data_IF_359584845067
#
_entry.id   IF_359584845067
#
_cell.length_a   1.000
_cell.length_b   1.000
_cell.length_c   1.000
_cell.angle_alpha   90.00
_cell.angle_beta   90.00
_cell.angle_gamma   90.00
#
_symmetry.space_group_name_H-M   'P 1'
#
loop_
_entity.id
_entity.type
_entity.pdbx_description
1 polymer ?
#
# COMPACT_ATOMS: atom_id res chain seq x y z
N UNK A 1 2.75 -12.77 -4.44
CA UNK A 1 2.27 -12.50 -5.95
C UNK A 1 3.63 -12.17 -6.75
N UNK A 2 3.65 -12.95 -8.13
CA UNK A 2 5.32 -12.30 -8.61
C UNK A 2 5.38 -10.81 -8.83
N UNK A 3 6.40 -10.58 -8.13
CA UNK A 3 6.65 -9.00 -8.72
C UNK A 3 6.27 -8.37 -10.07
N UNK A 4 6.95 -9.18 -11.41
CA UNK A 4 6.10 -8.59 -12.65
C UNK A 4 4.63 -8.35 -12.75
N UNK A 5 3.72 -9.35 -12.35
CA UNK A 5 2.31 -9.08 -12.16
C UNK A 5 2.16 -8.14 -11.03
N UNK A 6 2.64 -7.48 -10.00
CA UNK A 6 2.20 -6.66 -8.88
C UNK A 6 2.40 -5.46 -9.56
N UNK A 7 3.52 -4.95 -10.53
CA UNK A 7 3.81 -4.25 -11.50
C UNK A 7 3.14 -3.74 -12.48
N UNK A 8 2.47 -4.95 -12.76
CA UNK A 8 1.32 -5.31 -14.40
C UNK A 8 -0.03 -4.31 -13.95
N UNK A 9 -0.23 -4.90 -12.51
CA UNK A 9 -1.66 -4.47 -11.65
C UNK A 9 -1.47 -2.71 -11.62
N UNK A 10 -0.68 -2.53 -11.10
CA UNK A 10 0.03 -0.90 -10.64
C UNK A 10 -0.18 -0.22 -11.68
N UNK A 11 0.37 -0.55 -12.34
CA UNK A 11 0.06 0.15 -14.03
C UNK A 11 -0.89 0.52 -14.01
N UNK A 12 -2.00 -0.63 -14.51
CA UNK A 12 -3.44 -0.47 -14.76
C UNK A 12 -4.56 0.17 -13.65
N UNK A 13 -4.03 0.40 -12.31
CA UNK A 13 -4.52 1.04 -11.36
C UNK A 13 -4.22 2.64 -11.56
N UNK A 14 -2.46 2.63 -11.52
CA UNK A 14 -2.12 4.01 -12.19
C UNK A 14 -2.61 4.81 -13.08
N UNK A 15 -2.96 4.10 -14.48
CA UNK A 15 -3.50 4.66 -15.16
C UNK A 15 -4.84 4.76 -15.23
N UNK A 16 -5.94 3.87 -14.71
CA UNK A 16 -7.13 4.12 -13.87
C UNK A 16 -7.30 5.28 -12.98
N UNK A 17 -6.43 5.44 -12.15
CA UNK A 17 -6.38 6.66 -11.41
C UNK A 17 -6.47 7.68 -11.85
N UNK A 18 -5.22 7.71 -12.44
CA UNK A 18 -5.20 8.85 -13.72
C UNK A 18 -5.74 9.55 -14.42
N UNK A 19 -6.69 8.79 -14.95
CA UNK A 19 -7.73 8.95 -15.68
C UNK A 19 -9.12 9.59 -14.86
N UNK A 20 -9.18 9.12 -13.93
CA UNK A 20 -10.21 9.98 -13.18
C UNK A 20 -10.15 11.01 -12.93
N UNK A 21 -8.62 11.09 -12.38
CA UNK A 21 -8.28 12.49 -11.72
C UNK A 21 -8.25 13.52 -13.02
N UNK A 22 -7.94 12.87 -13.94
CA UNK A 22 -8.41 13.87 -15.52
C UNK A 22 -9.61 14.50 -15.62
N UNK A 23 -10.50 13.20 -15.30
CA UNK A 23 -11.82 14.25 -15.07
C UNK A 23 -12.48 14.87 -14.08
N UNK A 24 -11.21 15.18 -13.26
CA UNK A 24 -11.52 16.14 -12.31
C UNK A 24 -12.40 15.06 -10.94
N UNK A 25 -12.07 13.86 -10.67
CA UNK A 25 -12.84 13.29 -9.47
C UNK A 25 -11.67 12.66 -9.09
N UNK A 26 -11.63 12.37 -7.25
CA UNK A 26 -10.67 11.69 -6.49
C UNK A 26 -11.35 10.65 -6.40
N UNK A 27 -11.13 9.20 -6.46
CA UNK A 27 -12.00 8.19 -5.74
C UNK A 27 -12.10 7.66 -4.53
N UNK A 28 -10.88 8.05 -3.50
CA UNK A 28 -11.07 8.41 -1.83
C UNK A 28 -11.40 7.12 -1.12
N UNK A 29 -11.55 5.93 -1.95
CA UNK A 29 -11.70 4.49 -1.41
C UNK A 29 -10.82 3.59 -2.25
N UNK A 30 -9.44 4.02 -2.30
CA UNK A 30 -8.53 2.29 -3.33
C UNK A 30 -8.34 1.44 -1.85
N UNK A 31 -8.69 0.62 -2.42
CA UNK A 31 -8.00 -0.25 -1.68
C UNK A 31 -8.37 -1.78 -2.13
N UNK A 32 -7.58 -3.24 -1.85
CA UNK A 32 -7.64 -4.60 -2.02
C UNK A 32 -9.14 -4.87 -2.66
N UNK A 33 -9.89 -4.76 -2.05
CA UNK A 33 -12.18 -4.62 -2.20
C UNK A 33 -12.37 -4.01 -3.41
N UNK A 34 -11.94 -2.85 -3.68
CA UNK A 34 -12.45 -2.78 -4.33
C UNK A 34 -11.92 -2.73 -5.84
N UNK A 35 -10.98 -3.54 -5.90
CA UNK A 35 -9.83 -3.97 -7.26
C UNK A 35 -10.41 -5.31 -7.60
N UNK A 36 -10.90 -5.18 -8.63
CA UNK A 36 -11.67 -6.98 -9.24
C UNK A 36 -10.69 -7.59 -10.25
N UNK A 37 -9.96 -8.62 -9.95
CA UNK A 37 -8.69 -9.17 -10.64
C UNK A 37 -10.28 -9.38 -11.98
N UNK A 38 -10.07 -9.76 -13.16
CA UNK A 38 -10.99 -10.06 -13.85
C UNK A 38 -10.23 -11.42 -14.75
N UNK A 39 -9.03 -11.46 -14.75
CA UNK A 39 -8.71 -13.30 -14.60
C UNK A 39 -7.98 -14.04 -13.54
N UNK A 40 -7.75 -15.08 -13.69
CA UNK A 40 -6.87 -15.66 -12.40
C UNK A 40 -5.23 -15.04 -12.91
N UNK A 41 -4.37 -14.79 -13.77
CA UNK A 41 -3.51 -14.77 -13.94
C UNK A 41 -3.18 -13.11 -13.98
N UNK A 42 -4.06 -12.39 -13.16
CA UNK A 42 -4.02 -10.59 -12.71
C UNK A 42 -4.11 -9.74 -13.91
N UNK A 43 -3.77 -10.81 -15.25
CA UNK A 43 -3.76 -9.69 -16.34
C UNK A 43 -4.33 -8.66 -16.73
N UNK A 44 -5.50 -8.88 -16.36
CA UNK A 44 -6.55 -7.20 -17.03
C UNK A 44 -7.52 -7.27 -15.06
N UNK A 45 -7.03 -6.02 -14.36
CA UNK A 45 -8.00 -5.32 -13.44
C UNK A 45 -9.05 -4.28 -13.45
N UNK A 46 -9.81 -4.03 -12.59
CA UNK A 46 -10.30 -2.36 -12.70
C UNK A 46 -10.98 -2.43 -11.53
N UNK A 47 -10.75 -0.83 -11.20
CA UNK A 47 -10.98 -0.03 -10.42
C UNK A 47 -12.86 -0.18 -10.31
N UNK A 48 -13.08 0.00 -8.80
CA UNK A 48 -14.52 -0.50 -8.82
C UNK A 48 -15.17 0.27 -7.24
N UNK A 49 -16.14 0.83 -7.42
CA UNK A 49 -16.92 1.12 -5.85
C UNK A 49 -16.26 2.73 -5.68
N UNK A 50 -17.24 3.69 -6.68
CA UNK A 50 -17.02 4.66 -6.64
C UNK A 50 -17.86 5.93 -5.96
N UNK A 51 -18.74 4.82 -4.97
CA UNK A 51 -19.37 5.57 -3.74
C UNK A 51 -18.91 6.79 -3.13
N UNK A 52 -17.83 6.74 -2.71
CA UNK A 52 -16.79 8.01 -1.79
C UNK A 52 -15.92 8.72 -3.04
N UNK A 53 -16.33 8.54 -4.25
CA UNK A 53 -15.89 9.81 -5.25
C UNK A 53 -16.25 10.94 -4.89
N UNK A 54 -15.63 12.12 -5.32
CA UNK A 54 -15.60 13.85 -4.84
C UNK A 54 -14.87 14.36 -6.09
N UNK A 55 -15.36 15.38 -6.19
CA UNK A 55 -14.93 16.38 -7.04
C UNK A 55 -13.27 17.20 -6.51
N UNK A 56 -12.39 17.40 -7.29
CA UNK A 56 -11.06 17.60 -6.83
C UNK A 56 -11.41 19.38 -6.32
N UNK A 57 -11.00 19.21 -5.51
CA UNK A 57 -11.46 20.83 -4.50
C UNK A 57 -12.32 20.98 -3.91
N UNK A 58 -13.78 19.99 -3.90
CA UNK A 58 -14.70 20.20 -2.88
C UNK A 58 -14.53 19.93 -1.53
N UNK A 59 -15.03 20.03 -0.86
CA UNK A 59 -15.10 19.89 0.93
C UNK A 59 -15.68 18.53 1.58
N UNK A 60 -14.99 17.89 2.22
CA UNK A 60 -16.30 17.08 3.16
C UNK A 60 -15.39 16.80 4.12
N UNK A 61 -16.44 16.12 5.15
CA UNK A 61 -16.13 15.81 6.65
C UNK A 61 -14.91 14.86 6.53
N UNK A 62 -13.28 15.35 7.40
CA UNK A 62 -12.57 14.86 8.15
C UNK A 62 -13.16 13.48 9.13
N UNK A 63 -12.87 12.19 8.18
CA UNK A 63 -13.47 10.95 8.44
C UNK A 63 -11.94 10.35 9.27
N UNK A 64 -11.81 9.98 10.39
CA UNK A 64 -10.51 9.24 10.57
C UNK A 64 -11.34 7.56 10.88
N UNK A 65 -10.91 6.49 10.42
CA UNK A 65 -11.15 5.26 10.69
C UNK A 65 -9.85 4.28 10.97
N UNK A 66 -10.22 3.49 11.61
CA UNK A 66 -9.02 2.42 11.65
C UNK A 66 -8.37 1.45 10.27
N UNK A 67 -7.68 1.90 9.54
CA UNK A 67 -7.65 1.75 8.51
C UNK A 67 -5.81 1.96 8.06
N UNK A 68 -4.73 0.97 7.24
CA UNK A 68 -3.80 2.10 6.81
C UNK A 68 -3.89 2.62 5.60
N UNK A 69 -4.97 2.44 4.76
CA UNK A 69 -5.16 3.39 3.57
C UNK A 69 -5.69 4.69 4.05
N UNK A 70 -6.73 4.98 5.55
CA UNK A 70 -6.81 6.51 6.12
C UNK A 70 -5.19 6.86 6.15
N UNK A 71 -5.70 8.22 5.54
CA UNK A 71 -4.67 9.22 4.76
C UNK A 71 -4.19 10.42 6.55
N UNK A 72 -2.30 10.16 6.68
CA UNK A 72 -2.44 11.18 7.71
C UNK A 72 -3.08 12.37 8.05
N UNK A 73 -3.25 13.24 6.74
CA UNK A 73 -3.54 14.17 6.72
C UNK A 73 -5.56 14.46 7.73
N UNK A 74 -5.86 13.44 8.24
CA UNK A 74 -6.77 12.86 8.98
C UNK A 74 -6.77 12.86 10.15
N UNK A 75 -5.50 12.77 10.63
CA UNK A 75 -5.16 12.56 12.13
C UNK A 75 -6.08 13.41 13.33
N UNK A 76 -5.96 14.91 12.31
CA UNK A 76 -6.33 15.56 13.98
C UNK A 76 -8.42 15.44 13.91
N UNK A 77 -9.47 14.95 13.38
CA UNK A 77 -10.01 13.95 12.84
C UNK A 77 -10.56 12.76 14.22
N UNK A 78 -9.17 12.18 14.13
CA UNK A 78 -9.24 11.32 15.64
C UNK A 78 -9.12 11.92 16.81
N UNK A 79 -8.03 13.08 17.19
CA UNK A 79 -8.27 13.68 17.95
C UNK A 79 -9.12 14.41 18.37
N UNK A 80 -10.49 15.19 17.68
CA UNK A 80 -11.08 15.79 17.60
C UNK A 80 -12.61 14.55 18.36
N UNK A 81 -12.25 13.62 17.94
CA UNK A 81 -13.43 11.99 18.13
C UNK A 81 -13.09 11.83 19.87
N UNK A 82 -11.65 11.85 20.35
CA UNK A 82 -11.63 11.27 21.06
C UNK A 82 -11.79 12.04 22.32
N UNK A 83 -11.61 13.69 22.31
CA UNK A 83 -12.15 14.50 22.81
C UNK A 83 -13.64 14.87 23.03
N UNK A 84 -13.96 14.50 21.96
CA UNK A 84 -15.35 14.96 21.86
C UNK A 84 -16.05 13.21 22.92
N UNK A 85 -16.07 12.46 22.86
CA UNK A 85 -15.79 11.17 24.04
C UNK A 85 -16.13 11.68 25.12
N UNK A 86 -14.07 12.09 25.97
CA UNK A 86 -13.77 12.51 27.33
C UNK A 86 -14.65 13.78 27.66
N UNK A 87 -15.66 14.36 26.59
CA UNK A 87 -16.76 15.91 26.87
C UNK A 87 -17.62 14.95 27.50
N UNK A 88 -18.34 13.62 26.95
CA UNK A 88 -19.59 13.27 26.98
C UNK A 88 -19.43 12.26 28.60
N UNK A 89 -18.40 12.19 28.66
CA UNK A 89 -18.02 11.10 29.98
C UNK A 89 -17.93 12.49 31.11
N UNK A 90 -17.94 13.38 31.16
CA UNK A 90 -17.75 14.81 31.75
C UNK A 90 -19.11 15.36 31.73
N UNK A 91 -20.04 15.06 31.16
CA UNK A 91 -21.80 15.49 31.46
C UNK A 91 -21.39 17.26 30.05
N UNK A 92 -20.69 17.32 29.67
CA UNK A 92 -20.66 18.48 28.86
C UNK A 92 -21.20 18.58 27.59
N UNK A 93 -22.48 19.53 27.48
CA UNK A 93 -23.08 19.41 25.91
C UNK A 93 -22.97 19.88 25.04
N UNK A 94 -21.34 20.84 24.77
CA UNK A 94 -21.06 21.39 23.65
C UNK A 94 -20.63 20.86 22.62
N UNK A 95 -21.87 21.04 21.34
CA UNK A 95 -21.77 20.50 19.95
C UNK A 95 -20.40 20.99 19.37
N UNK A 96 -19.76 20.06 18.97
CA UNK A 96 -18.18 20.18 18.34
C UNK A 96 -17.91 20.28 16.70
N UNK A 97 -17.59 21.54 16.22
CA UNK A 97 -17.71 21.39 15.07
C UNK A 97 -17.31 20.68 14.09
N UNK A 98 -17.27 20.48 13.43
CA UNK A 98 -17.00 19.29 11.99
C UNK A 98 -15.52 19.59 11.46
N UNK A 99 -14.31 18.94 11.32
CA UNK A 99 -13.45 18.90 10.67
C UNK A 99 -13.77 18.36 9.03
N UNK A 100 -13.06 19.73 8.11
CA UNK A 100 -13.24 19.82 6.61
C UNK A 100 -11.99 19.53 6.22
N UNK A 101 -11.97 18.36 5.29
CA UNK A 101 -10.50 18.69 4.30
C UNK A 101 -10.75 18.85 2.93
N UNK A 102 -9.79 19.52 1.75
CA UNK A 102 -10.11 19.55 0.44
C UNK A 102 -9.74 18.28 0.04
N UNK A 103 -10.52 17.68 -1.08
CA UNK A 103 -10.36 17.03 -1.73
C UNK A 103 -9.35 16.85 -2.74
N UNK A 104 -8.09 16.03 -2.22
CA UNK A 104 -6.80 16.36 -3.49
C UNK A 104 -6.96 14.92 -4.02
N UNK A 105 -6.02 14.62 -5.20
CA UNK A 105 -5.65 13.59 -6.00
C UNK A 105 -4.88 12.79 -5.37
N UNK A 106 -3.69 13.67 -3.94
CA UNK A 106 -2.95 12.63 -3.53
C UNK A 106 -3.63 11.60 -2.23
N UNK A 107 -4.75 12.07 -2.85
CA UNK A 107 -5.54 10.85 -1.61
C UNK A 107 -5.54 9.55 -1.62
N UNK A 108 -5.33 9.49 -3.07
CA UNK A 108 -5.86 8.25 -4.14
C UNK A 108 -3.85 7.66 -4.11
N UNK A 109 -3.07 8.49 -4.16
CA UNK A 109 -1.86 8.65 -4.27
C UNK A 109 -1.14 7.80 -3.14
N UNK A 110 -1.73 8.12 -1.77
CA UNK A 110 -1.14 7.60 -0.63
C UNK A 110 -1.84 6.14 -0.84
N UNK A 111 -3.04 5.81 -0.72
CA UNK A 111 -3.90 4.55 -1.38
C UNK A 111 -3.14 3.51 -2.04
N UNK A 112 -2.20 4.31 -3.26
CA UNK A 112 -1.98 3.52 -4.26
C UNK A 112 -0.37 3.33 -3.86
N UNK A 113 -0.12 3.54 -2.46
CA UNK A 113 1.39 3.31 -2.05
C UNK A 113 1.29 2.23 -1.28
N UNK A 114 0.58 2.53 -0.19
CA UNK A 114 -0.25 1.30 1.28
C UNK A 114 -0.19 0.03 -0.11
N UNK A 115 -1.45 -0.18 -1.14
CA UNK A 115 -1.34 -1.07 -2.02
C UNK A 115 -0.09 -1.63 -1.98
N UNK A 116 0.54 -0.72 -2.89
CA UNK A 116 1.97 -1.55 -3.47
C UNK A 116 3.07 -2.16 -2.73
N UNK A 117 2.99 -1.54 -1.39
CA UNK A 117 3.62 -2.45 -0.13
C UNK A 117 2.78 -3.65 0.41
N UNK A 118 1.33 -3.55 0.26
CA UNK A 118 0.63 -4.72 0.60
C UNK A 118 0.47 -5.61 -0.13
N UNK A 119 0.81 -5.55 -1.71
CA UNK A 119 0.78 -6.63 -3.08
C UNK A 119 2.14 -7.71 -2.75
N UNK A 120 3.20 -6.42 -2.40
CA UNK A 120 4.47 -7.03 -1.99
C UNK A 120 4.50 -7.31 -1.17
N UNK A 121 4.33 -7.56 -0.02
CA UNK A 121 4.75 -7.87 1.44
C UNK A 121 3.94 -8.92 1.76
N UNK A 122 2.13 -9.16 1.29
CA UNK A 122 1.66 -9.75 1.87
C UNK A 122 0.67 -9.03 3.61
N UNK A 123 1.65 -7.87 3.68
CA UNK A 123 1.54 -7.35 4.75
C UNK A 123 0.65 -5.91 4.39
N UNK A 124 0.26 -5.23 5.95
CA UNK A 124 0.13 -3.76 5.68
C UNK A 124 1.70 -3.53 6.47
N UNK A 125 1.94 -1.74 6.04
CA UNK A 125 2.48 -1.25 6.75
C UNK A 125 2.93 -0.94 8.22
N UNK A 126 1.66 -0.51 8.10
CA UNK A 126 1.01 0.18 9.55
C UNK A 126 -0.22 -0.26 9.77
N UNK A 127 -1.00 -0.44 10.75
CA UNK A 127 -2.43 -0.29 10.63
C UNK A 127 -3.14 0.73 11.34
N UNK A 128 -2.29 1.56 11.33
CA UNK A 128 -2.91 3.11 10.71
C UNK A 128 -1.70 4.10 11.06
N UNK A 129 -2.17 4.98 10.20
CA UNK A 129 -1.41 6.32 9.46
C UNK A 129 -1.01 7.43 10.41
N UNK A 130 -1.30 6.98 11.42
CA UNK A 130 -1.33 8.25 13.06
C UNK A 130 -0.01 7.93 13.90
N UNK A 131 0.44 9.19 14.88
CA UNK A 131 1.36 8.77 15.71
C UNK A 131 1.31 7.73 16.70
N UNK A 132 -0.04 7.18 17.10
CA UNK A 132 -0.39 6.48 18.03
C UNK A 132 0.17 4.93 17.57
N UNK A 133 0.49 4.68 16.19
CA UNK A 133 0.72 3.28 15.58
C UNK A 133 2.69 3.67 15.33
N UNK A 134 3.04 2.43 15.78
CA UNK A 134 4.13 2.67 15.97
C UNK A 134 5.38 2.22 15.21
N UNK A 135 4.69 1.55 13.86
CA UNK A 135 5.49 1.25 12.35
C UNK A 135 5.04 3.05 11.77
N UNK A 136 4.40 3.46 11.55
CA UNK A 136 3.83 4.60 11.18
C UNK A 136 4.69 5.82 11.56
N UNK A 137 4.85 5.79 13.03
CA UNK A 137 5.54 6.75 13.85
C UNK A 137 7.58 6.49 13.44
N UNK A 138 7.75 5.43 13.61
CA UNK A 138 9.27 5.15 12.80
C UNK A 138 9.22 5.45 11.44
N UNK A 139 8.33 5.24 10.60
CA UNK A 139 8.27 5.36 9.31
C UNK A 139 8.01 7.17 9.39
N UNK A 140 7.49 7.91 9.83
CA UNK A 140 7.21 9.57 9.85
C UNK A 140 8.63 9.70 10.42
N UNK A 141 9.22 9.70 11.61
CA UNK A 141 10.36 9.95 11.79
C UNK A 141 11.90 9.90 10.91
N UNK A 142 11.77 8.77 10.12
CA UNK A 142 12.93 8.11 9.11
C UNK A 142 12.98 9.33 7.91
N UNK A 143 11.33 9.21 7.32
CA UNK A 143 10.84 10.00 6.27
C UNK A 143 11.74 11.51 6.67
N UNK A 144 11.31 12.02 7.56
CA UNK A 144 11.91 13.68 7.78
C UNK A 144 13.62 13.66 8.11
N UNK A 145 14.14 12.98 8.33
CA UNK A 145 15.38 12.68 8.41
C UNK A 145 15.71 12.62 7.02
N UNK A 146 15.61 11.76 6.36
CA UNK A 146 15.69 11.42 4.87
C UNK A 146 15.38 13.02 4.27
N UNK A 147 14.64 13.48 4.55
CA UNK A 147 13.94 15.12 4.02
C UNK A 147 14.50 16.04 3.97
N UNK A 148 15.54 16.14 5.55
CA UNK A 148 16.43 17.07 5.84
C UNK A 148 17.70 16.75 5.04
N UNK A 149 18.32 15.48 4.95
CA UNK A 149 18.96 15.60 4.27
C UNK A 149 19.19 15.85 2.98
N UNK A 150 18.38 15.72 2.07
CA UNK A 150 18.28 15.90 0.82
C UNK A 150 18.03 17.19 0.44
N UNK A 151 17.88 18.15 1.38
CA UNK A 151 18.09 19.57 1.15
C UNK A 151 19.08 20.46 -0.18
N UNK A 152 20.16 19.89 0.12
CA UNK A 152 21.24 20.43 -1.16
C UNK A 152 22.43 19.36 -2.19
N UNK A 153 21.65 18.13 -2.54
CA UNK A 153 22.47 17.44 -4.00
C UNK A 153 21.20 17.22 -5.55
N UNK A 154 21.89 17.85 -6.08
CA UNK A 154 21.11 17.38 -7.64
C UNK A 154 21.18 16.68 -8.60
N UNK A 155 21.47 15.35 -7.33
CA UNK A 155 21.36 13.84 -8.62
C UNK A 155 21.00 12.76 -7.26
N UNK A 156 19.39 11.95 -8.34
CA UNK A 156 19.03 11.59 -7.07
C UNK A 156 19.09 10.25 -7.15
N UNK A 157 19.79 9.71 -8.06
CA UNK A 157 19.73 8.18 -8.02
C UNK A 157 21.15 7.59 -7.57
N UNK A 158 22.27 8.34 -7.92
CA UNK A 158 24.01 7.75 -7.30
C UNK A 158 23.43 7.86 -5.75
N UNK A 159 22.62 8.85 -4.69
CA UNK A 159 23.04 9.25 -3.67
C UNK A 159 22.10 8.40 -3.01
N UNK A 160 21.07 7.37 -3.68
CA UNK A 160 19.98 6.51 -2.73
C UNK A 160 20.89 4.93 -2.34
N UNK A 161 21.71 4.85 -3.13
CA UNK A 161 22.76 3.61 -2.60
C UNK A 161 23.41 3.92 -1.06
N UNK A 162 24.46 5.08 -1.49
CA UNK A 162 25.27 5.57 -0.68
C UNK A 162 24.45 6.12 1.06
N UNK A 163 22.88 6.34 0.99
CA UNK A 163 22.57 6.84 1.71
C UNK A 163 22.07 6.19 2.38
N UNK A 164 21.19 4.80 1.98
CA UNK A 164 20.85 3.85 2.47
C UNK A 164 21.40 3.20 3.28
N UNK A 165 23.00 2.99 3.28
CA UNK A 165 23.56 2.67 4.30
C UNK A 165 23.38 3.40 5.02
N UNK A 166 23.40 4.73 5.61
CA UNK A 166 23.61 5.83 7.08
C UNK A 166 22.40 5.57 7.42
N UNK A 167 21.13 5.99 7.51
CA UNK A 167 19.82 5.61 7.57
C UNK A 167 19.06 4.98 6.45
N UNK A 168 18.69 3.63 7.25
CA UNK A 168 18.32 2.25 6.77
C UNK A 168 16.59 3.11 6.74
N UNK A 169 15.89 2.02 5.94
CA UNK A 169 14.36 2.65 6.14
C UNK A 169 14.35 1.50 7.21
N UNK A 170 12.85 1.42 8.19
CA UNK A 170 12.45 1.28 9.00
C UNK A 170 12.40 -0.31 8.87
N UNK A 171 12.49 -1.07 9.88
CA UNK A 171 12.64 -2.56 9.65
C UNK A 171 11.72 -3.65 8.99
N UNK A 172 10.35 -2.73 8.77
CA UNK A 172 8.91 -3.21 8.16
C UNK A 172 9.39 -3.26 6.49
N UNK A 173 10.22 -2.39 6.23
CA UNK A 173 10.20 -2.01 4.65
C UNK A 173 12.02 -2.78 4.32
N UNK A 174 12.21 -3.91 5.37
CA UNK A 174 13.58 -4.49 5.13
C UNK A 174 13.11 -5.61 4.06
N UNK A 175 13.91 -5.95 2.44
CA UNK A 175 14.05 -6.85 1.91
C UNK A 175 12.89 -5.81 0.68
N UNK A 176 12.60 -4.28 0.89
CA UNK A 176 12.26 -3.60 -0.32
C UNK A 176 13.94 -3.29 -0.55
N UNK A 177 13.51 -3.42 -2.39
CA UNK A 177 14.69 -2.36 -2.89
C UNK A 177 15.04 -1.11 -3.20
N UNK A 178 16.35 -0.45 -2.98
CA UNK A 178 16.27 0.88 -3.38
C UNK A 178 14.97 1.58 -3.90
N UNK A 179 14.93 1.05 -5.24
CA UNK A 179 14.19 1.60 -6.22
C UNK A 179 12.44 1.92 -5.87
N UNK A 180 12.14 0.42 -5.47
CA UNK A 180 10.99 0.58 -4.90
C UNK A 180 10.63 1.72 -3.36
N UNK A 181 11.38 1.74 -2.58
CA UNK A 181 12.06 2.81 -1.72
C UNK A 181 11.37 4.42 -2.03
N UNK A 182 12.37 4.37 -3.45
CA UNK A 182 11.92 5.88 -3.93
C UNK A 182 10.45 6.20 -4.09
N UNK A 183 9.73 4.69 -4.83
CA UNK A 183 8.41 4.95 -5.03
C UNK A 183 7.80 5.25 -3.92
N UNK A 184 8.07 4.60 -3.07
CA UNK A 184 7.00 4.60 -1.44
C UNK A 184 7.42 5.71 -0.85
N UNK A 185 8.23 6.74 -1.40
CA UNK A 185 8.61 7.97 -0.66
C UNK A 185 7.65 8.98 -1.68
N UNK A 186 7.76 8.62 -2.90
CA UNK A 186 6.69 9.29 -3.72
C UNK A 186 5.26 9.49 -3.05
N UNK A 187 4.80 8.10 -3.09
CA UNK A 187 3.65 7.93 -2.94
C UNK A 187 3.17 8.15 -1.61
N UNK A 188 3.79 8.15 -0.49
CA UNK A 188 3.40 7.35 0.93
C UNK A 188 4.32 8.84 1.45
N UNK A 189 4.69 10.07 1.16
CA UNK A 189 4.80 11.02 1.42
C UNK A 189 3.76 11.69 2.83
N UNK A 190 3.92 12.00 3.79
CA UNK A 190 3.19 12.09 5.06
C UNK A 190 2.94 13.54 4.61
N UNK A 191 3.34 14.67 3.68
CA UNK A 191 3.00 15.89 3.96
C UNK A 191 1.71 15.75 2.05
N UNK A 192 0.56 16.09 1.87
CA UNK A 192 -0.53 15.73 1.10
C UNK A 192 0.23 16.26 -0.14
N UNK A 193 0.81 17.49 0.04
CA UNK A 193 1.05 18.22 -1.12
C UNK A 193 2.51 18.58 -1.39
N UNK A 194 3.03 17.36 -0.85
CA UNK A 194 4.50 16.68 -1.42
C UNK A 194 4.47 15.55 -2.20
N UNK A 195 2.74 14.54 -2.41
CA UNK A 195 3.09 13.42 -2.65
C UNK A 195 3.10 13.40 -4.12
N UNK A 196 3.45 12.29 -4.38
CA UNK A 196 3.88 12.32 -6.17
C UNK A 196 2.41 11.66 -6.83
N UNK A 197 2.16 12.06 -7.97
CA UNK A 197 1.01 12.05 -8.31
C UNK A 197 1.13 10.17 -9.04
N UNK A 198 -0.33 9.84 -9.27
CA UNK A 198 -0.77 8.23 -9.35
C UNK A 198 0.21 7.57 -10.55
N UNK A 199 0.60 8.47 -11.28
CA UNK A 199 1.35 8.38 -12.89
C UNK A 199 3.09 8.03 -12.59
N UNK A 200 3.21 8.76 -10.94
CA UNK A 200 4.94 8.16 -10.82
C UNK A 200 5.29 7.16 -11.35
N UNK A 201 3.94 6.20 -10.47
CA UNK A 201 4.36 4.23 -10.83
C UNK A 201 5.01 4.02 -11.99
N UNK A 202 4.85 4.84 -13.06
CA UNK A 202 5.24 4.00 -14.40
C UNK A 202 6.80 4.82 -14.38
N UNK A 203 7.28 5.67 -13.78
CA UNK A 203 9.07 5.55 -13.90
C UNK A 203 9.13 4.76 -12.91
N UNK A 204 8.47 4.07 -12.35
CA UNK A 204 9.32 2.73 -11.53
C UNK A 204 9.14 1.55 -11.97
N UNK A 205 8.24 1.30 -13.14
CA UNK A 205 8.35 0.00 -13.66
C UNK A 205 9.47 -0.98 -14.23
N UNK A 206 9.19 -2.49 -14.30
CA UNK A 206 10.17 -3.15 -15.38
C UNK A 206 11.94 -3.05 -13.64
N UNK A 207 12.46 -2.41 -12.98
CA UNK A 207 13.13 -2.48 -11.91
C UNK A 207 13.08 -3.00 -11.27
N UNK A 208 13.70 -3.90 -10.21
CA UNK A 208 13.55 -4.56 -9.31
C UNK A 208 12.88 -4.18 -8.29
N UNK A 209 11.50 -4.44 -7.25
CA UNK A 209 10.96 -4.03 -6.65
C UNK A 209 11.60 -4.44 -4.73
N UNK A 210 11.86 -5.80 -4.90
CA UNK A 210 12.14 -6.41 -4.09
C UNK A 210 13.85 -6.62 -3.90
N UNK A 211 14.75 -7.36 -2.61
CA UNK A 211 15.96 -7.47 -2.76
C UNK A 211 15.92 -8.46 -3.51
N UNK A 212 17.54 -8.72 -4.07
CA UNK A 212 17.94 -10.16 -4.04
C UNK A 212 17.77 -11.37 -3.31
N UNK A 213 17.66 -11.42 -2.11
CA UNK A 213 18.26 -12.05 -0.74
C UNK A 213 16.22 -12.68 -0.72
N UNK A 214 15.41 -11.46 -1.04
CA UNK A 214 14.25 -11.74 -0.75
C UNK A 214 13.74 -12.57 -1.94
N UNK A 215 14.19 -12.02 -3.31
CA UNK A 215 13.47 -12.95 -4.72
C UNK A 215 13.96 -14.26 -4.08
N UNK A 216 15.16 -14.56 -3.95
CA UNK A 216 15.35 -15.53 -3.63
C UNK A 216 14.82 -16.74 -2.71
N UNK A 217 14.45 -16.26 -1.73
CA UNK A 217 13.61 -16.85 -0.38
C UNK A 217 12.36 -17.09 -0.84
N UNK A 218 11.38 -16.00 -1.84
CA UNK A 218 10.18 -16.19 -2.79
C UNK A 218 10.08 -17.56 -3.66
N UNK A 219 11.50 -17.67 -4.32
CA UNK A 219 11.76 -18.59 -5.22
C UNK A 219 11.78 -20.04 -4.70
N UNK A 220 12.09 -20.36 -3.41
CA UNK A 220 12.10 -21.06 -3.13
C UNK A 220 11.30 -21.76 -2.36
N UNK A 221 10.40 -20.69 -1.41
CA UNK A 221 9.00 -21.30 -0.93
C UNK A 221 7.91 -21.61 -2.05
N UNK A 222 8.31 -20.60 -3.20
CA UNK A 222 7.16 -21.53 -4.51
C UNK A 222 7.53 -22.72 -5.19
N UNK A 223 9.08 -23.18 -5.26
CA UNK A 223 9.41 -24.19 -5.71
C UNK A 223 9.05 -25.18 -4.33
N UNK A 224 8.94 -24.51 -3.30
CA UNK A 224 8.54 -26.25 -2.29
C UNK A 224 6.97 -26.33 -1.84
N UNK A 225 6.41 -25.37 -2.43
CA UNK A 225 4.92 -25.40 -2.47
C UNK A 225 4.74 -25.88 -3.93
N UNK A 226 5.19 -26.25 -5.02
CA UNK A 226 5.17 -26.75 -6.27
C UNK A 226 5.19 -28.09 -5.75
N UNK A 227 6.46 -28.45 -5.54
CA UNK A 227 7.02 -29.72 -5.23
C UNK A 227 5.86 -30.77 -4.29
N UNK A 228 5.51 -29.76 -2.69
CA UNK A 228 4.42 -30.07 -1.81
C UNK A 228 3.37 -30.48 -2.49
N UNK A 229 2.52 -29.30 -3.74
CA UNK A 229 1.34 -30.12 -3.91
C UNK A 229 1.33 -31.46 -5.41
N UNK A 230 2.72 -31.35 -6.06
CA UNK A 230 2.97 -32.42 -6.66
C UNK A 230 3.39 -33.65 -5.69
N UNK A 231 3.35 -33.71 -4.80
CA UNK A 231 3.80 -34.64 -3.86
C UNK A 231 2.29 -35.33 -3.50
N UNK A 232 1.24 -34.47 -3.20
CA UNK A 232 -0.20 -34.84 -2.69
C UNK A 232 -0.81 -35.12 -3.96
N UNK A 233 -0.54 -34.94 -5.09
CA UNK A 233 -1.63 -35.33 -6.16
C UNK A 233 -0.88 -36.63 -6.50
N UNK A 234 0.18 -36.82 -6.80
CA UNK A 234 0.80 -38.11 -6.98
C UNK A 234 0.38 -39.51 -5.88
N UNK A 235 0.33 -38.65 -4.72
CA UNK A 235 0.20 -39.30 -4.03
C UNK A 235 -1.43 -40.00 -3.17
N UNK A 236 -2.34 -38.89 -3.76
CA UNK A 236 -3.51 -39.32 -3.99
C UNK A 236 -3.81 -40.39 -5.31
N UNK A 237 -3.35 -40.08 -6.19
CA UNK A 237 -3.32 -41.39 -7.38
C UNK A 237 -2.73 -42.65 -6.83
N UNK A 238 -1.69 -42.87 -6.24
CA UNK A 238 -1.24 -43.92 -5.26
C UNK A 238 -2.31 -44.54 -4.16
N UNK A 239 -3.24 -43.90 -3.60
CA UNK A 239 -3.99 -44.27 -2.99
C UNK A 239 -5.65 -44.80 -3.31
N UNK A 240 -5.48 -44.01 -4.90
CA UNK A 240 -6.73 -44.26 -5.56
C UNK A 240 -6.52 -45.74 -6.03
N UNK A 241 -5.50 -45.98 -6.98
CA UNK A 241 -4.76 -47.05 -6.85
C UNK A 241 -4.64 -47.87 -6.28
N UNK A 242 -4.73 -48.57 -5.07
CA UNK A 242 -4.63 -49.08 -3.73
C UNK A 242 -6.04 -49.55 -3.72
N UNK A 243 -6.88 -48.37 -3.51
CA UNK A 243 -8.58 -49.13 -3.32
C UNK A 243 -9.04 -49.72 -4.48
N UNK A 244 -9.19 -49.39 -5.88
CA UNK A 244 -9.56 -50.21 -6.53
C UNK A 244 -8.42 -51.59 -6.43
N UNK A 245 -7.05 -52.07 -6.23
CA UNK A 245 -6.86 -53.21 -6.51
C UNK A 245 -7.67 -54.10 -5.39
N UNK A 246 -8.51 -53.55 -3.97
CA UNK A 246 -8.70 -54.58 -2.77
C UNK A 246 -10.42 -54.78 -3.31
N UNK A 247 -10.91 -55.13 -4.44
CA UNK A 247 -12.46 -55.09 -4.39
C UNK A 247 -12.71 -56.39 -5.40
N UNK A 248 -11.86 -57.06 -5.67
CA UNK A 248 -11.92 -58.33 -6.54
C UNK A 248 -11.65 -59.44 -5.29
N UNK A 249 -12.48 -60.35 -4.63
CA UNK A 249 -11.86 -61.62 -4.29
C UNK A 249 -13.21 -62.08 -3.25
#
# INVERSE_FOLDING_TARGET
MEEERIQRVMAQLSGAVTHLHSLGFVHRDIKPENIFLCDSSCRWVKLGDFGLARAVGSTVRAVWYESPFCTPEVEPAKEADKEWERRQEQGTEEEMEDLWITVQPSIDSWALGVLTYCLLTGCFPWEESTHDDRRYRKYNDWFETERERCHDKTDCYTIMEEHYMDNPPPSQFHGISPLAIALFKELLNPEPKQRGSPEEILSYLGGPWLMDSEREQRRKVEEAQKEAQKMRETGGLTDELLREGKGER
#
